data_IF_968881645872
#
_entry.id   IF_968881645872
#
_cell.length_a   1.000
_cell.length_b   1.000
_cell.length_c   1.000
_cell.angle_alpha   90.00
_cell.angle_beta   90.00
_cell.angle_gamma   90.00
#
_symmetry.space_group_name_H-M   'P 1'
#
loop_
_entity.id
_entity.type
_entity.pdbx_description
1 polymer ?
#
# COMPACT_ATOMS: atom_id res chain seq x y z
N UNK A 1 24.73 12.32 25.55
CA UNK A 1 23.21 12.21 25.28
C UNK A 1 22.04 12.61 24.86
N UNK A 2 21.76 12.25 23.98
CA UNK A 2 20.48 12.63 22.56
C UNK A 2 19.66 12.73 23.06
N UNK A 3 19.21 13.60 22.34
CA UNK A 3 17.58 13.82 22.94
C UNK A 3 16.13 13.14 23.18
N UNK A 4 16.22 12.99 24.20
CA UNK A 4 14.66 11.68 24.11
C UNK A 4 13.59 12.07 23.09
N UNK A 5 13.29 11.41 22.14
CA UNK A 5 12.53 11.72 20.52
C UNK A 5 11.16 11.09 21.46
N UNK A 6 10.40 12.33 22.19
CA UNK A 6 8.77 12.41 22.26
C UNK A 6 8.18 11.43 20.87
N UNK A 7 7.70 10.38 21.58
CA UNK A 7 7.18 9.47 19.99
C UNK A 7 6.03 9.77 20.00
N UNK A 8 6.03 10.99 18.49
CA UNK A 8 4.67 11.88 18.02
C UNK A 8 3.22 10.46 18.26
N UNK A 9 2.39 11.02 19.00
CA UNK A 9 0.91 10.53 18.77
C UNK A 9 0.94 10.00 17.42
N UNK A 10 0.72 10.56 16.64
CA UNK A 10 1.03 10.34 14.83
C UNK A 10 1.75 9.08 14.89
N UNK A 11 2.92 8.94 15.08
CA UNK A 11 3.43 8.09 15.02
C UNK A 11 3.08 6.42 15.75
N UNK A 12 2.53 6.66 17.36
CA UNK A 12 2.31 5.91 17.73
C UNK A 12 0.42 5.16 16.85
N UNK A 13 0.08 6.33 17.07
CA UNK A 13 -1.54 5.79 15.89
C UNK A 13 -0.85 4.96 14.52
N UNK A 14 -0.12 5.39 14.08
CA UNK A 14 0.57 4.58 12.61
C UNK A 14 0.65 3.44 12.89
N UNK A 15 1.62 3.14 13.74
CA UNK A 15 2.02 1.58 14.36
C UNK A 15 1.31 0.59 15.18
N UNK A 16 0.14 1.60 15.56
CA UNK A 16 -1.14 0.75 16.17
C UNK A 16 -1.84 0.48 14.80
N UNK A 17 -2.32 1.17 13.81
CA UNK A 17 -2.96 1.14 12.52
C UNK A 17 -2.23 -0.35 12.03
N UNK A 18 -0.82 -0.06 11.43
CA UNK A 18 -0.41 -1.50 10.84
C UNK A 18 -0.20 -2.99 11.46
N UNK A 19 -0.23 -2.63 13.13
CA UNK A 19 -0.40 -3.84 13.96
C UNK A 19 -1.92 -4.43 13.79
N UNK A 20 -2.89 -3.80 13.99
CA UNK A 20 -4.45 -4.09 13.58
C UNK A 20 -4.41 -4.90 11.64
N UNK A 21 -3.55 -3.99 10.99
CA UNK A 21 -3.96 -4.19 9.49
C UNK A 21 -3.15 -5.99 9.36
N UNK A 22 -2.11 -5.70 10.23
CA UNK A 22 -1.17 -7.41 9.92
C UNK A 22 -1.83 -8.56 10.10
N UNK A 23 -2.65 -8.15 11.53
CA UNK A 23 -3.21 -9.18 11.87
C UNK A 23 -5.04 -9.48 11.38
N UNK A 24 -5.24 -8.24 10.73
CA UNK A 24 -6.48 -8.89 9.32
C UNK A 24 -5.79 -9.57 8.31
N UNK A 25 -5.18 -9.29 7.46
CA UNK A 25 -4.02 -9.88 6.62
C UNK A 25 -3.81 -11.53 7.37
N UNK A 26 -3.19 -11.94 8.07
CA UNK A 26 -3.07 -12.77 8.55
C UNK A 26 -3.87 -13.96 9.04
N UNK A 27 -4.57 -13.50 10.01
CA UNK A 27 -5.97 -14.06 10.92
C UNK A 27 -6.98 -14.56 10.20
N UNK A 28 -7.92 -12.73 9.19
CA UNK A 28 -9.14 -12.62 8.98
C UNK A 28 -9.92 -14.06 8.56
N UNK A 29 -11.10 -14.75 8.66
CA UNK A 29 -11.99 -13.84 9.27
C UNK A 29 -12.05 -13.41 11.15
N UNK A 30 -11.72 -12.29 11.68
CA UNK A 30 -11.48 -11.94 13.08
C UNK A 30 -11.97 -10.94 14.30
N UNK A 31 -12.19 -11.35 14.84
CA UNK A 31 -13.24 -10.57 15.83
C UNK A 31 -12.40 -9.42 16.60
N UNK A 32 -13.07 -8.21 16.81
CA UNK A 32 -11.99 -7.04 17.88
C UNK A 32 -11.65 -7.95 19.09
N UNK A 33 -12.32 -8.53 19.76
CA UNK A 33 -11.35 -9.18 21.17
C UNK A 33 -10.38 -10.05 20.83
N UNK A 34 -10.29 -10.34 19.42
CA UNK A 34 -9.00 -11.47 19.14
C UNK A 34 -8.15 -10.62 18.92
N UNK A 35 -8.21 -9.34 18.12
CA UNK A 35 -7.06 -8.52 17.51
C UNK A 35 -7.06 -7.40 19.06
N UNK A 36 -7.80 -7.30 20.05
CA UNK A 36 -6.84 -6.83 21.25
C UNK A 36 -6.24 -8.01 21.97
N UNK A 37 -6.43 -8.95 22.27
CA UNK A 37 -5.75 -10.21 22.51
C UNK A 37 -4.18 -10.37 21.94
N UNK A 38 -4.18 -10.26 20.57
CA UNK A 38 -3.20 -10.84 19.69
C UNK A 38 -2.24 -9.22 19.52
N UNK A 39 -2.50 -8.47 19.67
CA UNK A 39 -2.01 -6.80 19.56
C UNK A 39 -1.68 -6.33 21.02
N UNK A 40 -1.80 -6.85 22.32
CA UNK A 40 -2.25 -6.70 23.65
C UNK A 40 -2.79 -4.33 23.42
N UNK A 41 -3.20 -4.34 22.86
CA UNK A 41 -3.90 -3.23 22.50
C UNK A 41 -5.17 -3.07 23.36
N UNK A 42 -5.80 -2.06 23.70
CA UNK A 42 -7.11 -1.78 24.88
C UNK A 42 -8.06 -1.92 23.89
N UNK A 43 -9.42 -2.65 24.12
CA UNK A 43 -10.24 -2.82 23.37
C UNK A 43 -11.08 -1.43 23.00
N UNK A 44 -10.68 -0.38 23.53
CA UNK A 44 -11.33 0.86 23.47
C UNK A 44 -10.59 1.57 22.02
N UNK A 45 -8.94 1.17 22.38
CA UNK A 45 -7.89 1.92 20.79
C UNK A 45 -8.51 0.88 19.52
N UNK A 46 -9.13 -0.14 19.73
CA UNK A 46 -9.31 -1.49 18.74
C UNK A 46 -10.21 -0.84 17.68
N UNK A 47 -11.91 0.02 19.11
CA UNK A 47 -12.99 -0.14 18.34
C UNK A 47 -12.53 1.37 17.86
N UNK A 48 -12.27 2.48 18.55
CA UNK A 48 -11.91 3.48 17.19
C UNK A 48 -11.28 2.96 16.16
N UNK A 49 -9.86 2.32 16.01
CA UNK A 49 -9.23 1.90 14.60
C UNK A 49 -10.01 1.41 13.85
N UNK A 50 -10.73 0.02 14.43
CA UNK A 50 -11.48 -0.56 13.50
C UNK A 50 -12.60 0.63 12.59
N UNK A 51 -13.14 1.39 13.47
CA UNK A 51 -14.34 2.17 13.54
C UNK A 51 -13.90 2.86 12.10
N UNK A 52 -12.89 3.35 12.10
CA UNK A 52 -11.85 4.51 11.34
C UNK A 52 -12.00 3.96 9.61
N UNK A 53 -11.50 2.01 10.10
CA UNK A 53 -10.91 1.86 9.18
C UNK A 53 -12.34 0.95 8.12
N UNK A 54 -13.41 0.76 9.01
CA UNK A 54 -14.44 0.85 8.08
C UNK A 54 -15.17 1.83 7.69
N UNK A 55 -15.10 3.24 8.06
CA UNK A 55 -15.30 4.34 7.34
C UNK A 55 -15.10 4.49 6.47
N UNK A 56 -13.66 4.39 6.10
CA UNK A 56 -12.66 4.42 4.93
C UNK A 56 -13.24 3.81 4.00
N UNK A 57 -13.77 2.21 4.10
CA UNK A 57 -14.38 0.81 3.59
C UNK A 57 -13.03 0.09 3.33
N UNK A 58 -12.08 0.10 4.17
CA UNK A 58 -10.77 -0.45 4.13
C UNK A 58 -11.15 -2.01 4.50
N UNK A 59 -12.25 -2.32 5.70
CA UNK A 59 -12.52 -3.31 6.27
C UNK A 59 -13.58 -3.67 6.46
N UNK A 60 -14.71 -4.42 6.39
CA UNK A 60 -15.78 -5.05 6.67
C UNK A 60 -16.50 -5.34 7.91
N UNK A 61 -17.55 -5.66 8.14
CA UNK A 61 -18.01 -6.41 9.13
C UNK A 61 -18.79 -7.55 8.51
N UNK A 62 -18.37 -9.28 8.89
CA UNK A 62 -19.26 -9.91 8.13
C UNK A 62 -20.04 -10.52 9.27
N UNK A 63 -19.92 -12.25 8.58
CA UNK A 63 -21.13 -13.05 9.53
C UNK A 63 -20.58 -13.09 10.72
N UNK A 64 -21.19 -13.03 11.64
CA UNK A 64 -20.93 -13.81 13.07
C UNK A 64 -20.52 -14.79 13.28
N UNK A 65 -19.56 -14.73 14.07
CA UNK A 65 -18.90 -16.00 14.39
C UNK A 65 -19.57 -16.81 15.03
N UNK A 66 -19.89 -18.25 15.27
CA UNK A 66 -20.49 -19.24 15.64
C UNK A 66 -19.47 -19.37 17.18
N UNK A 67 -20.29 -18.64 17.83
CA UNK A 67 -19.50 -19.48 19.12
C UNK A 67 -19.86 -20.55 19.75
N UNK A 68 -19.53 -21.22 20.02
CA UNK A 68 -19.92 -22.69 20.89
C UNK A 68 -20.05 -22.63 22.36
N UNK A 69 -20.78 -21.13 22.28
CA UNK A 69 -21.15 -20.73 24.44
C UNK A 69 -22.18 -19.78 24.29
N UNK A 70 -22.53 -19.60 25.67
CA UNK A 70 -23.32 -18.58 25.97
C UNK A 70 -22.61 -17.12 26.03
N UNK A 71 -22.67 -16.36 24.91
CA UNK A 71 -21.80 -15.26 24.71
C UNK A 71 -22.61 -13.92 23.81
N UNK A 72 -22.20 -12.82 23.71
CA UNK A 72 -22.83 -11.72 22.58
C UNK A 72 -22.26 -12.33 21.68
N UNK A 73 -22.52 -12.55 20.18
CA UNK A 73 -21.66 -13.03 19.17
C UNK A 73 -21.32 -12.22 18.75
N UNK A 74 -19.86 -12.36 18.61
CA UNK A 74 -18.34 -11.92 17.89
C UNK A 74 -19.12 -11.28 16.80
N UNK A 75 -18.85 -9.91 16.10
CA UNK A 75 -18.62 -10.09 15.01
C UNK A 75 -17.43 -9.68 13.95
N UNK A 76 -17.52 -10.56 12.93
CA UNK A 76 -15.82 -10.69 12.34
C UNK A 76 -15.61 -9.73 11.57
N UNK A 77 -14.63 -9.07 11.36
CA UNK A 77 -13.54 -8.62 10.42
C UNK A 77 -12.96 -8.51 9.58
N UNK A 78 -13.32 -8.11 8.44
CA UNK A 78 -12.08 -8.76 6.72
C UNK A 78 -11.45 -7.65 6.42
N UNK A 79 -10.65 -7.48 5.63
CA UNK A 79 -10.24 -6.36 4.83
C UNK A 79 -11.12 -6.71 2.93
N UNK A 80 -11.01 -5.51 2.94
CA UNK A 80 -12.34 -5.42 1.88
C UNK A 80 -10.65 -5.16 0.62
N UNK A 81 -10.60 -6.02 -0.14
CA UNK A 81 -9.75 -6.08 -1.03
C UNK A 81 -10.05 -4.62 -2.27
N UNK A 82 -10.85 -5.00 -2.46
CA UNK A 82 -11.51 -3.40 -3.18
C UNK A 82 -11.27 -2.16 -2.87
N UNK A 83 -10.99 -1.98 -1.46
CA UNK A 83 -10.96 -0.65 -0.53
C UNK A 83 -9.94 0.25 -0.80
N UNK A 84 -9.11 0.01 -1.40
CA UNK A 84 -7.79 0.58 -1.89
C UNK A 84 -7.67 0.08 -3.04
N UNK A 85 -6.66 0.28 -3.89
CA UNK A 85 -5.58 -0.47 -4.79
C UNK A 85 -4.22 0.46 -4.76
N UNK A 86 -3.50 -0.08 -5.31
CA UNK A 86 -1.85 0.86 -5.25
C UNK A 86 -1.10 0.46 -6.57
N UNK A 87 -0.52 1.08 -7.49
CA UNK A 87 0.53 0.97 -8.47
C UNK A 87 1.78 1.05 -7.91
N UNK A 88 2.53 -0.12 -8.86
CA UNK A 88 3.88 -0.43 -8.73
C UNK A 88 4.15 -0.23 -10.03
N UNK A 89 5.22 0.62 -10.13
CA UNK A 89 5.89 0.89 -12.22
C UNK A 89 7.43 0.34 -11.39
N UNK A 90 8.02 -0.38 -12.08
CA UNK A 90 9.20 -1.21 -11.86
C UNK A 90 10.09 -0.78 -13.42
N UNK A 91 10.71 -0.51 -13.25
CA UNK A 91 11.88 0.11 -14.35
C UNK A 91 13.29 -0.95 -14.54
N UNK A 92 13.70 -1.69 -15.75
CA UNK A 92 14.47 -2.05 -15.64
C UNK A 92 15.36 -1.39 -17.16
N UNK A 93 16.34 -1.83 -17.33
CA UNK A 93 17.08 -1.78 -18.50
C UNK A 93 16.51 -2.31 -19.85
N UNK A 94 15.76 -1.02 -20.56
CA UNK A 94 14.54 -1.86 -21.99
C UNK A 94 13.52 -2.32 -21.64
N UNK A 95 12.71 -2.43 -20.03
CA UNK A 95 11.75 -2.95 -19.76
C UNK A 95 11.24 -2.07 -18.80
N UNK A 96 10.03 -1.44 -19.20
CA UNK A 96 8.74 -0.49 -17.74
C UNK A 96 7.97 -2.18 -17.64
N UNK A 97 7.57 -2.36 -16.79
CA UNK A 97 6.52 -3.40 -16.02
C UNK A 97 5.32 -2.72 -15.34
N UNK A 98 4.78 -2.67 -15.09
CA UNK A 98 3.08 -1.58 -14.15
C UNK A 98 2.62 -2.97 -13.33
N UNK A 99 2.06 -2.83 -11.95
CA UNK A 99 0.87 -3.76 -11.69
C UNK A 99 0.24 -2.91 -10.82
N UNK A 100 -1.11 -2.97 -10.22
CA UNK A 100 -2.11 -2.93 -9.38
C UNK A 100 -2.45 -3.71 -8.99
N UNK A 101 -2.18 -3.41 -7.60
CA UNK A 101 -2.81 -4.65 -6.33
C UNK A 101 -3.86 -3.78 -5.66
N UNK A 102 -4.33 -4.78 -5.45
CA UNK A 102 -5.76 -4.42 -4.27
C UNK A 102 -5.27 -4.33 -2.54
N UNK A 103 -5.86 -3.69 -1.80
CA UNK A 103 -5.57 -3.87 -0.27
C UNK A 103 -5.46 -5.09 0.31
N UNK A 104 -5.68 -6.40 0.01
CA UNK A 104 -5.33 -7.65 0.38
C UNK A 104 -4.68 -7.99 -0.18
N UNK A 105 -3.33 -7.05 -1.13
CA UNK A 105 -2.05 -7.55 -1.48
C UNK A 105 -1.72 -8.51 -2.96
N UNK A 106 -3.03 -8.53 -3.29
CA UNK A 106 -3.37 -9.56 -4.97
C UNK A 106 -2.73 -8.35 -6.20
N UNK A 107 -2.04 -8.83 -6.64
CA UNK A 107 -1.65 -8.18 -8.15
C UNK A 107 -3.15 -8.71 -9.02
N UNK A 108 -3.84 -7.88 -8.99
CA UNK A 108 -5.14 -7.76 -9.70
C UNK A 108 -5.06 -6.91 -11.27
N UNK A 109 -3.93 -6.24 -11.87
CA UNK A 109 -3.74 -5.98 -13.24
C UNK A 109 -2.46 -6.09 -13.26
N UNK A 110 -1.66 -6.52 -14.42
CA UNK A 110 -0.12 -6.30 -14.69
C UNK A 110 -0.02 -6.00 -16.28
N UNK A 111 0.50 -4.82 -16.62
CA UNK A 111 1.14 -4.69 -18.20
C UNK A 111 2.91 -4.20 -17.94
N UNK A 112 3.44 -5.03 -19.42
CA UNK A 112 4.59 -4.68 -19.37
C UNK A 112 5.14 -4.19 -21.17
N UNK A 113 6.04 -3.16 -21.11
CA UNK A 113 6.89 -3.18 -22.59
C UNK A 113 7.93 -3.12 -22.46
N UNK A 114 8.67 -3.61 -23.92
CA UNK A 114 9.88 -3.77 -23.91
C UNK A 114 10.60 -2.24 -24.57
N UNK A 115 11.06 -1.75 -24.42
CA UNK A 115 11.84 -0.57 -24.63
C UNK A 115 12.84 -0.75 -25.83
N UNK A 116 13.41 -0.19 -26.80
CA UNK A 116 14.96 -0.46 -27.49
C UNK A 116 15.88 0.05 -26.95
N UNK A 117 15.74 1.34 -25.78
CA UNK A 117 16.55 2.02 -25.16
C UNK A 117 16.08 2.55 -23.72
N UNK A 118 16.99 2.35 -22.73
CA UNK A 118 16.12 2.89 -21.86
C UNK A 118 15.67 4.35 -21.67
N UNK A 119 14.86 4.78 -20.71
CA UNK A 119 14.51 6.25 -20.76
C UNK A 119 15.55 6.83 -20.57
N UNK A 120 15.85 8.36 -21.12
CA UNK A 120 16.83 9.11 -21.36
C UNK A 120 16.09 9.94 -19.89
N UNK A 121 15.32 9.89 -19.17
CA UNK A 121 14.49 11.07 -18.19
C UNK A 121 13.38 10.64 -17.67
N UNK A 122 13.49 10.90 -16.35
CA UNK A 122 12.33 11.01 -15.56
C UNK A 122 11.27 10.79 -16.37
N UNK A 123 10.98 12.00 -16.85
CA UNK A 123 9.66 12.37 -17.39
C UNK A 123 9.50 11.21 -18.60
N UNK A 124 10.37 10.82 -19.34
CA UNK A 124 10.06 9.57 -20.49
C UNK A 124 9.54 8.59 -19.70
N UNK A 125 9.70 8.29 -18.76
CA UNK A 125 9.90 7.08 -17.72
C UNK A 125 8.25 7.12 -17.48
N UNK A 126 7.73 8.35 -16.81
CA UNK A 126 6.92 8.84 -16.79
C UNK A 126 5.82 8.41 -17.46
N UNK A 127 5.83 8.84 -19.12
CA UNK A 127 5.18 9.28 -20.25
C UNK A 127 4.77 7.43 -20.63
N UNK A 128 6.02 6.81 -20.70
CA UNK A 128 5.90 5.12 -20.80
C UNK A 128 4.65 4.49 -19.38
N UNK A 129 5.19 4.64 -18.58
CA UNK A 129 4.37 4.02 -17.39
C UNK A 129 2.84 4.74 -17.38
N UNK A 130 2.44 6.12 -18.07
CA UNK A 130 0.78 6.62 -18.05
C UNK A 130 0.37 5.96 -19.20
N UNK A 131 1.41 5.51 -20.13
CA UNK A 131 0.65 5.00 -21.86
C UNK A 131 0.62 3.68 -21.21
N UNK A 132 1.61 3.24 -20.45
CA UNK A 132 1.04 1.47 -20.38
C UNK A 132 0.04 1.29 -19.00
N UNK A 133 -0.26 2.41 -17.97
CA UNK A 133 -1.51 2.28 -17.08
C UNK A 133 -2.90 2.48 -17.82
N UNK A 134 -2.83 3.48 -19.00
CA UNK A 134 -4.06 3.84 -19.72
C UNK A 134 -4.62 2.56 -20.42
N UNK A 135 -3.48 1.60 -21.07
CA UNK A 135 -3.76 0.30 -21.56
C UNK A 135 -4.03 -0.82 -20.69
N UNK A 136 -4.60 -0.55 -19.18
CA UNK A 136 -5.04 -1.60 -18.43
C UNK A 136 -6.37 -1.22 -18.39
N UNK A 137 -7.19 -0.27 -19.20
CA UNK A 137 -8.56 0.29 -19.41
C UNK A 137 -8.99 1.76 -18.67
N UNK A 138 -9.70 2.26 -18.50
CA UNK A 138 -10.29 3.39 -18.02
C UNK A 138 -9.97 3.70 -16.52
N UNK A 139 -9.36 4.71 -16.24
CA UNK A 139 -9.26 4.76 -14.40
C UNK A 139 -10.07 4.87 -13.87
N UNK A 140 -11.51 4.70 -14.39
CA UNK A 140 -12.73 4.70 -13.46
C UNK A 140 -12.54 3.42 -12.89
N UNK A 141 -11.94 2.28 -13.42
CA UNK A 141 -11.55 0.92 -12.91
C UNK A 141 -10.81 1.12 -11.56
N UNK A 142 -10.05 1.99 -11.16
CA UNK A 142 -9.37 1.67 -10.07
C UNK A 142 -9.69 3.71 -8.95
N UNK A 143 -10.86 3.50 -9.00
CA UNK A 143 -11.99 4.71 -8.10
C UNK A 143 -10.93 5.15 -6.73
N UNK A 144 -10.07 3.92 -6.07
CA UNK A 144 -9.55 3.74 -5.13
C UNK A 144 -7.98 3.67 -5.17
N UNK A 145 -7.26 4.06 -6.14
CA UNK A 145 -6.15 4.24 -6.16
C UNK A 145 -5.02 5.26 -5.29
N UNK A 146 -4.45 5.19 -4.44
CA UNK A 146 -3.97 5.55 -3.62
C UNK A 146 -2.70 6.39 -3.83
N UNK A 147 -1.98 5.51 -4.27
CA UNK A 147 -0.31 5.42 -4.08
C UNK A 147 0.55 4.89 -5.35
N UNK A 148 1.22 5.69 -5.67
CA UNK A 148 1.79 5.25 -6.62
C UNK A 148 3.37 4.93 -6.18
N UNK A 149 4.00 3.54 -6.56
CA UNK A 149 5.54 3.15 -5.85
C UNK A 149 6.02 3.08 -7.41
N UNK A 150 7.59 3.23 -7.19
CA UNK A 150 8.33 3.69 -8.68
C UNK A 150 9.62 2.99 -7.87
N UNK A 151 10.16 1.80 -8.49
CA UNK A 151 11.55 0.82 -8.20
C UNK A 151 12.57 1.10 -9.64
N UNK A 152 13.70 1.31 -9.40
CA UNK A 152 14.73 1.45 -10.69
C UNK A 152 15.85 1.17 -9.94
N UNK A 153 16.49 0.99 -10.64
CA UNK A 153 17.89 -0.04 -10.58
C UNK A 153 18.89 1.05 -10.11
N UNK A 154 19.64 0.74 -8.97
CA UNK A 154 20.51 1.89 -8.52
C UNK A 154 20.33 2.54 -7.22
N UNK A 155 20.68 3.76 -6.50
CA UNK A 155 20.90 4.27 -5.32
C UNK A 155 20.23 5.13 -5.14
N UNK A 156 18.72 5.38 -4.35
CA UNK A 156 17.59 5.91 -4.30
C UNK A 156 17.85 6.79 -2.76
N UNK A 157 16.75 7.98 -2.85
CA UNK A 157 16.73 8.09 -1.40
C UNK A 157 15.47 8.51 -2.15
N UNK A 158 14.67 7.54 -0.97
CA UNK A 158 13.12 7.18 -0.43
C UNK A 158 12.25 8.34 0.07
N UNK A 159 13.36 9.17 0.90
CA UNK A 159 11.88 10.44 1.38
C UNK A 159 12.15 11.17 0.62
N UNK A 160 13.34 11.81 -0.71
CA UNK A 160 13.31 13.09 -0.93
C UNK A 160 12.68 12.13 -2.70
N UNK A 161 12.40 10.54 -2.94
CA UNK A 161 12.21 10.75 -4.06
C UNK A 161 13.56 10.50 -5.07
N UNK A 162 14.65 10.52 -4.79
CA UNK A 162 15.89 11.14 -5.66
C UNK A 162 16.71 10.06 -5.94
N UNK A 163 17.08 9.54 -7.26
CA UNK A 163 17.87 8.72 -7.98
C UNK A 163 19.27 9.27 -7.58
N UNK A 164 19.98 9.10 -7.25
CA UNK A 164 21.52 9.76 -7.27
C UNK A 164 22.36 8.94 -8.18
N UNK A 165 22.31 7.59 -8.63
CA UNK A 165 22.81 7.03 -9.58
C UNK A 165 22.21 5.67 -10.13
N UNK A 166 22.17 5.41 -11.51
CA UNK A 166 21.25 4.47 -11.67
C UNK A 166 22.38 4.13 -13.07
N UNK A 167 23.45 3.51 -13.20
CA UNK A 167 24.21 2.79 -14.40
C UNK A 167 22.92 2.50 -15.19
N UNK A 168 22.36 1.19 -15.17
CA UNK A 168 21.63 0.80 -16.06
C UNK A 168 20.45 2.18 -16.85
N UNK A 169 19.99 2.80 -16.28
CA UNK A 169 19.19 4.08 -16.92
C UNK A 169 20.23 5.04 -17.25
N UNK A 170 21.25 5.19 -17.12
CA UNK A 170 22.23 6.44 -17.32
C UNK A 170 21.89 7.80 -16.49
N UNK A 171 20.99 7.24 -15.17
CA UNK A 171 20.45 8.98 -14.72
C UNK A 171 21.33 8.97 -13.59
N UNK A 172 21.62 10.18 -13.14
CA UNK A 172 22.57 10.77 -12.32
C UNK A 172 22.03 11.82 -11.87
N UNK A 173 21.67 11.99 -10.12
CA UNK A 173 20.99 12.92 -9.54
C UNK A 173 19.69 13.40 -10.04
N UNK A 174 18.45 12.80 -10.63
CA UNK A 174 17.52 12.91 -10.68
C UNK A 174 16.42 12.82 -9.82
N UNK A 175 15.08 13.42 -9.67
CA UNK A 175 14.11 13.44 -8.80
C UNK A 175 13.07 12.86 -9.95
N UNK A 176 12.59 11.37 -9.14
CA UNK A 176 11.18 10.62 -9.82
C UNK A 176 10.08 11.70 -8.81
N UNK A 177 10.10 11.90 -7.91
CA UNK A 177 8.62 12.71 -7.42
C UNK A 177 7.51 13.28 -8.23
N UNK A 178 8.07 14.60 -8.87
CA UNK A 178 6.95 15.43 -9.87
C UNK A 178 6.89 14.55 -11.15
N UNK A 179 7.44 13.84 -11.53
CA UNK A 179 6.99 13.11 -12.84
C UNK A 179 5.66 12.18 -12.62
N UNK A 180 5.80 11.52 -11.71
CA UNK A 180 5.17 10.51 -10.58
C UNK A 180 4.10 10.80 -9.86
N UNK A 181 4.02 11.81 -9.69
CA UNK A 181 3.27 13.07 -9.06
C UNK A 181 1.86 13.01 -9.18
#
# INVERSE_FOLDING_TARGET
MGPIRIRDQSYIKQKNIESILRVLETCQPISRAEISRLTDMSPASITRIVNALLSLGLVSEGSVALSAGRGRKAINLRIRPDGMHTLGVCMESGRVRLGVMDFAGNLVACRETRLPAPPTSPEEAAGVARALFASLGPASQWPSLAAVGVSVPGTVDNESGRVFRSDELGWTDVSLAQPFA
#
